data_IF_802215655360
#
_entry.id   IF_802215655360
#
_cell.length_a   1.000
_cell.length_b   1.000
_cell.length_c   1.000
_cell.angle_alpha   90.00
_cell.angle_beta   90.00
_cell.angle_gamma   90.00
#
_symmetry.space_group_name_H-M   'P 1'
#
loop_
_entity.id
_entity.type
_entity.pdbx_description
1 polymer ?
#
# COMPACT_ATOMS: atom_id res chain seq x y z
N UNK A 1 -24.28 18.32 -8.72
CA UNK A 1 -23.40 17.35 -9.19
C UNK A 1 -22.01 17.81 -8.77
N UNK A 2 -21.04 16.84 -8.32
CA UNK A 2 -19.90 17.13 -7.55
C UNK A 2 -18.82 17.24 -9.27
N UNK A 3 -17.98 17.75 -9.27
CA UNK A 3 -17.33 17.59 -10.22
C UNK A 3 -16.76 16.37 -10.90
N UNK A 4 -16.58 15.71 -9.89
CA UNK A 4 -16.51 14.10 -10.05
C UNK A 4 -17.32 13.70 -10.93
N UNK A 5 -18.58 13.52 -10.69
CA UNK A 5 -19.99 13.20 -11.36
C UNK A 5 -20.23 14.05 -12.94
N UNK A 6 -19.61 14.93 -12.87
CA UNK A 6 -19.52 15.69 -14.26
C UNK A 6 -18.63 15.23 -15.44
N UNK A 7 -17.24 14.56 -14.06
CA UNK A 7 -16.09 14.25 -15.28
C UNK A 7 -16.80 12.71 -15.65
N UNK A 8 -17.39 12.27 -14.78
CA UNK A 8 -17.94 10.55 -14.81
C UNK A 8 -18.70 10.70 -16.26
N UNK A 9 -19.94 11.48 -16.55
CA UNK A 9 -21.12 11.99 -17.45
C UNK A 9 -20.65 12.11 -18.32
N UNK A 10 -19.44 12.75 -18.88
CA UNK A 10 -18.85 13.35 -19.86
C UNK A 10 -17.90 12.23 -20.83
N UNK A 11 -17.37 11.50 -19.86
CA UNK A 11 -16.52 10.43 -20.23
C UNK A 11 -17.88 9.16 -20.64
N UNK A 12 -18.85 8.76 -20.40
CA UNK A 12 -19.75 7.88 -20.40
C UNK A 12 -20.22 8.71 -22.15
N UNK A 13 -20.74 9.89 -21.78
CA UNK A 13 -21.24 10.58 -23.43
C UNK A 13 -20.43 10.10 -23.92
N UNK A 14 -18.55 10.55 -24.00
CA UNK A 14 -18.02 10.81 -25.27
C UNK A 14 -17.64 9.27 -25.21
N UNK A 15 -17.46 8.38 -25.21
CA UNK A 15 -17.51 6.55 -25.08
C UNK A 15 -18.80 6.39 -25.86
N UNK A 16 -20.03 6.09 -25.86
CA UNK A 16 -20.97 6.28 -25.99
C UNK A 16 -21.36 6.98 -27.71
N UNK A 17 -20.99 8.22 -27.99
CA UNK A 17 -20.85 8.83 -28.82
C UNK A 17 -20.30 7.95 -29.64
N UNK A 18 -19.05 7.73 -29.16
CA UNK A 18 -17.86 7.22 -30.15
C UNK A 18 -18.33 6.07 -30.55
N UNK A 19 -18.60 5.23 -29.53
CA UNK A 19 -19.45 3.75 -29.72
C UNK A 19 -20.19 3.42 -31.21
N UNK A 20 -21.16 4.76 -31.07
CA UNK A 20 -22.36 4.66 -31.89
C UNK A 20 -22.30 5.13 -33.29
N UNK A 21 -21.50 6.10 -33.01
CA UNK A 21 -21.43 7.52 -34.36
C UNK A 21 -20.03 7.22 -35.12
N UNK A 22 -18.89 6.67 -34.72
CA UNK A 22 -17.85 6.65 -35.53
C UNK A 22 -17.81 5.47 -35.91
N UNK A 23 -17.41 5.04 -37.49
CA UNK A 23 -17.57 4.24 -38.45
C UNK A 23 -16.09 2.72 -37.40
N UNK A 24 -15.06 3.73 -36.83
CA UNK A 24 -14.02 2.71 -36.69
C UNK A 24 -14.44 1.70 -35.69
N UNK A 25 -13.36 0.40 -35.64
CA UNK A 25 -14.08 -0.41 -35.37
C UNK A 25 -13.27 -0.69 -34.03
N UNK A 26 -12.59 0.06 -33.94
CA UNK A 26 -11.28 0.46 -32.40
C UNK A 26 -11.80 1.81 -31.74
N UNK A 27 -12.18 1.40 -29.82
CA UNK A 27 -11.70 2.30 -29.33
C UNK A 27 -10.94 2.32 -28.46
N UNK A 28 -10.07 3.57 -28.43
CA UNK A 28 -8.99 3.42 -27.57
C UNK A 28 -9.36 4.79 -26.18
N UNK A 29 -8.98 4.20 -25.00
CA UNK A 29 -9.55 4.73 -23.98
C UNK A 29 -8.05 5.11 -23.11
N UNK A 30 -7.50 6.27 -23.19
CA UNK A 30 -6.37 6.15 -22.12
C UNK A 30 -6.71 7.05 -20.93
N UNK A 31 -6.60 6.12 -19.79
CA UNK A 31 -6.67 5.62 -18.23
C UNK A 31 -7.82 6.82 -18.28
N UNK A 32 -9.47 5.94 -18.81
CA UNK A 32 -10.39 6.37 -18.41
C UNK A 32 -11.03 6.51 -16.66
N UNK A 33 -10.41 6.02 -15.77
CA UNK A 33 -10.26 5.42 -14.37
C UNK A 33 -9.63 6.47 -13.91
N UNK A 34 -8.55 7.61 -14.11
CA UNK A 34 -7.70 8.75 -13.30
C UNK A 34 -8.10 9.64 -12.64
N UNK A 35 -9.35 10.60 -13.01
CA UNK A 35 -10.04 11.00 -12.69
C UNK A 35 -11.58 10.88 -11.64
N UNK A 36 -11.88 9.21 -11.67
CA UNK A 36 -12.69 8.52 -11.43
C UNK A 36 -12.56 8.53 -9.38
N UNK A 37 -13.57 8.51 -8.97
CA UNK A 37 -13.16 8.08 -7.35
C UNK A 37 -13.52 6.78 -7.64
N UNK A 38 -12.79 5.54 -6.22
CA UNK A 38 -12.52 4.44 -6.44
C UNK A 38 -13.36 3.43 -6.29
N UNK A 39 -14.96 4.12 -6.02
CA UNK A 39 -15.64 3.49 -6.38
C UNK A 39 -16.55 3.58 -7.38
N UNK A 40 -16.20 4.27 -8.21
CA UNK A 40 -16.46 4.76 -9.53
C UNK A 40 -15.80 3.26 -10.32
N UNK A 41 -14.37 2.99 -10.05
CA UNK A 41 -13.30 2.19 -10.63
C UNK A 41 -13.65 1.17 -10.45
N UNK A 42 -14.58 0.59 -9.50
CA UNK A 42 -14.88 -0.71 -9.09
C UNK A 42 -15.64 -1.10 -10.30
N UNK A 43 -16.67 -0.05 -10.45
CA UNK A 43 -18.08 -0.54 -10.99
C UNK A 43 -18.07 -0.33 -12.75
N UNK A 44 -16.80 0.20 -13.22
CA UNK A 44 -16.39 0.72 -14.25
C UNK A 44 -16.68 -0.27 -15.78
N UNK A 45 -16.42 -1.39 -15.56
CA UNK A 45 -16.42 -2.43 -16.32
C UNK A 45 -17.83 -2.80 -16.94
N UNK A 46 -18.69 -2.58 -15.37
CA UNK A 46 -19.67 -3.16 -15.42
C UNK A 46 -20.62 -2.29 -16.14
N UNK A 47 -20.33 -1.23 -15.76
CA UNK A 47 -21.52 0.21 -16.14
C UNK A 47 -21.12 0.04 -17.83
N UNK A 48 -19.68 0.35 -18.41
CA UNK A 48 -19.42 0.35 -19.60
C UNK A 48 -20.18 -0.59 -20.43
N UNK A 49 -20.17 -1.95 -19.78
CA UNK A 49 -20.55 -3.18 -20.52
C UNK A 49 -22.04 -3.11 -20.68
N UNK A 50 -22.60 -2.63 -19.97
CA UNK A 50 -24.32 -2.69 -19.42
C UNK A 50 -24.69 -0.74 -20.39
N UNK A 51 -24.10 0.35 -20.78
CA UNK A 51 -24.26 1.01 -21.51
C UNK A 51 -23.99 0.99 -23.05
N UNK A 52 -22.63 0.17 -23.49
CA UNK A 52 -22.82 -0.49 -24.26
C UNK A 52 -23.39 -1.61 -25.23
N UNK A 53 -24.59 -1.42 -26.24
CA UNK A 53 -25.51 -2.27 -26.38
C UNK A 53 -24.49 -3.83 -27.18
N UNK A 54 -24.92 -4.69 -27.29
CA UNK A 54 -25.01 -5.81 -27.30
C UNK A 54 -24.80 -5.78 -28.98
N UNK A 55 -24.27 -5.14 -30.07
CA UNK A 55 -24.56 -4.93 -31.07
C UNK A 55 -23.58 -5.99 -31.87
N UNK A 56 -24.26 -6.34 -33.37
CA UNK A 56 -23.71 -7.39 -34.04
C UNK A 56 -22.01 -6.99 -34.67
N UNK A 57 -21.50 -5.44 -34.61
CA UNK A 57 -20.65 -4.98 -35.25
C UNK A 57 -19.46 -5.56 -34.20
N UNK A 58 -18.12 -6.07 -34.57
CA UNK A 58 -17.03 -6.21 -34.39
C UNK A 58 -16.20 -5.24 -33.74
N UNK A 59 -16.77 -3.90 -32.50
CA UNK A 59 -15.85 -2.90 -31.97
C UNK A 59 -15.13 -3.54 -31.02
N UNK A 60 -13.46 -3.18 -31.03
CA UNK A 60 -12.56 -3.59 -29.98
C UNK A 60 -12.57 -2.31 -28.91
N UNK A 61 -12.40 -2.41 -27.78
CA UNK A 61 -11.90 -1.74 -27.22
C UNK A 61 -10.40 -2.01 -26.44
N UNK A 62 -9.99 -1.00 -26.21
CA UNK A 62 -8.14 -1.06 -25.98
C UNK A 62 -8.45 0.13 -24.91
N UNK A 63 -8.29 -0.21 -23.46
CA UNK A 63 -8.01 0.41 -22.71
C UNK A 63 -6.87 0.72 -21.82
N UNK A 64 -6.18 1.33 -21.53
CA UNK A 64 -4.84 1.63 -20.88
C UNK A 64 -5.37 2.29 -19.20
N UNK A 65 -4.78 1.61 -18.55
CA UNK A 65 -5.40 1.85 -16.64
C UNK A 65 -3.91 1.39 -16.11
N UNK A 66 -3.73 2.15 -14.92
CA UNK A 66 -3.54 2.18 -13.82
C UNK A 66 -3.92 1.44 -12.44
N UNK A 67 -5.22 1.23 -12.59
CA UNK A 67 -5.90 0.94 -11.58
C UNK A 67 -6.48 -0.61 -11.36
N UNK A 68 -5.98 -1.08 -10.31
CA UNK A 68 -6.37 -2.83 -9.80
C UNK A 68 -7.54 -2.97 -9.92
N UNK A 69 -8.50 -2.18 -9.71
CA UNK A 69 -10.02 -2.35 -10.29
C UNK A 69 -10.41 -2.88 -11.24
N UNK A 70 -9.63 -2.18 -12.64
CA UNK A 70 -9.77 -2.94 -13.52
C UNK A 70 -9.51 -3.67 -14.20
N UNK A 71 -8.29 -4.05 -13.62
CA UNK A 71 -7.39 -5.23 -13.82
C UNK A 71 -8.18 -6.42 -12.98
N UNK A 72 -8.95 -6.18 -12.01
CA UNK A 72 -9.33 -7.42 -11.12
C UNK A 72 -11.09 -7.40 -12.04
N UNK A 73 -11.41 -7.10 -12.88
CA UNK A 73 -12.91 -7.51 -13.50
C UNK A 73 -12.45 -7.92 -14.91
N UNK A 74 -10.80 -8.49 -15.11
CA UNK A 74 -10.71 -8.37 -16.57
C UNK A 74 -10.13 -9.97 -16.51
N UNK A 75 -10.11 -10.81 -17.52
CA UNK A 75 -9.37 -12.67 -17.64
C UNK A 75 -8.21 -11.79 -17.85
N UNK A 76 -6.92 -13.00 -17.43
CA UNK A 76 -5.60 -12.29 -18.08
C UNK A 76 -5.32 -13.02 -19.20
N UNK A 77 -5.88 -13.20 -20.39
CA UNK A 77 -5.75 -13.30 -21.58
C UNK A 77 -6.23 -12.28 -22.01
N UNK A 78 -7.26 -11.09 -22.14
CA UNK A 78 -7.21 -9.97 -22.38
C UNK A 78 -6.15 -8.70 -21.43
N UNK A 79 -5.61 -9.49 -20.76
CA UNK A 79 -4.74 -8.22 -20.08
C UNK A 79 -3.33 -7.95 -20.88
N UNK A 80 -2.53 -7.06 -21.04
CA UNK A 80 -0.92 -6.72 -21.61
C UNK A 80 -0.77 -5.73 -20.12
N UNK A 81 0.77 -7.03 -19.57
CA UNK A 81 1.52 -6.00 -18.86
C UNK A 81 2.56 -5.22 -19.52
N UNK A 82 3.04 -4.43 -19.09
CA UNK A 82 4.02 -3.66 -19.97
C UNK A 82 4.94 -2.97 -18.43
N UNK A 83 6.58 -2.77 -19.04
CA UNK A 83 7.41 -2.55 -18.26
C UNK A 83 8.20 -1.55 -18.62
N UNK A 84 8.93 -0.87 -18.18
CA UNK A 84 10.43 -0.16 -18.58
C UNK A 84 11.29 -1.09 -17.97
N UNK A 85 12.01 -1.48 -19.38
CA UNK A 85 13.07 -2.04 -18.68
C UNK A 85 14.67 -1.33 -18.62
N UNK A 86 15.58 -1.35 -18.16
CA UNK A 86 16.41 -1.11 -17.54
C UNK A 86 17.43 0.07 -18.68
N UNK A 87 17.34 0.41 -19.78
CA UNK A 87 16.80 0.94 -20.60
C UNK A 87 16.10 2.15 -21.00
N UNK A 88 14.95 2.30 -20.58
CA UNK A 88 13.86 2.63 -20.57
C UNK A 88 13.22 2.12 -21.79
N UNK A 89 13.03 1.23 -22.45
CA UNK A 89 12.45 1.01 -23.42
C UNK A 89 11.01 0.22 -23.08
N UNK A 90 10.15 0.51 -23.70
CA UNK A 90 8.69 -0.47 -23.24
C UNK A 90 8.97 -1.86 -23.09
N UNK A 91 8.33 -3.32 -22.38
CA UNK A 91 8.78 -4.40 -22.72
C UNK A 91 7.49 -5.01 -22.67
N UNK A 92 7.19 -5.95 -22.92
CA UNK A 92 5.82 -6.71 -23.00
C UNK A 92 6.39 -7.90 -21.05
N UNK A 93 5.48 -7.89 -20.55
CA UNK A 93 6.13 -8.82 -19.76
C UNK A 93 5.19 -10.01 -19.64
N UNK A 94 4.03 -10.11 -20.49
CA UNK A 94 2.75 -10.68 -19.81
C UNK A 94 2.69 -11.56 -19.55
N UNK A 95 3.98 -12.85 -20.34
CA UNK A 95 4.65 -14.18 -20.11
C UNK A 95 5.04 -14.69 -19.19
N UNK A 96 5.91 -13.04 -18.35
CA UNK A 96 6.55 -13.26 -17.13
C UNK A 96 5.79 -13.05 -15.88
N UNK A 97 4.38 -12.38 -16.12
CA UNK A 97 3.84 -12.34 -15.24
C UNK A 97 2.67 -13.38 -14.93
N UNK A 98 3.19 -14.18 -13.47
CA UNK A 98 2.03 -15.14 -13.48
C UNK A 98 1.04 -14.91 -12.45
N UNK A 99 0.11 -13.97 -12.80
CA UNK A 99 -1.27 -13.81 -11.80
C UNK A 99 -2.24 -14.13 -12.63
N UNK A 100 -3.25 -14.51 -12.05
CA UNK A 100 -4.70 -14.10 -12.26
C UNK A 100 -5.29 -13.42 -11.95
N UNK A 101 -5.64 -12.54 -12.87
CA UNK A 101 -6.26 -11.00 -12.92
C UNK A 101 -7.63 -10.94 -11.94
N UNK A 102 -8.47 -11.94 -12.78
CA UNK A 102 -9.49 -11.87 -12.59
C UNK A 102 -10.39 -12.10 -11.46
N UNK A 103 -11.48 -11.73 -10.16
CA UNK A 103 -11.54 -11.72 -9.08
C UNK A 103 -10.48 -11.62 -8.67
N UNK A 104 -9.11 -11.35 -8.58
CA UNK A 104 -8.02 -11.34 -7.75
C UNK A 104 -8.16 -10.18 -6.68
N UNK A 105 -7.43 -10.45 -5.46
CA UNK A 105 -7.24 -9.30 -4.31
C UNK A 105 -6.58 -8.23 -5.00
N UNK A 106 -7.41 -6.77 -4.73
CA UNK A 106 -5.98 -5.55 -4.80
C UNK A 106 -5.05 -5.82 -4.68
N UNK A 107 -4.68 -6.03 -3.63
CA UNK A 107 -3.51 -6.07 -2.95
C UNK A 107 -2.01 -6.91 -3.51
N UNK A 108 -2.41 -7.53 -4.27
CA UNK A 108 -1.82 -8.51 -4.79
C UNK A 108 -1.78 -7.81 -6.52
N UNK A 109 -2.76 -7.63 -6.83
CA UNK A 109 -2.80 -6.78 -8.15
C UNK A 109 -1.76 -5.76 -8.20
N UNK A 110 -2.10 -4.78 -7.12
CA UNK A 110 -1.04 -3.57 -7.03
C UNK A 110 0.22 -3.92 -6.75
N UNK A 111 0.66 -5.12 -6.41
CA UNK A 111 2.00 -5.26 -5.61
C UNK A 111 2.72 -6.05 -6.67
N UNK A 112 2.21 -7.25 -7.97
CA UNK A 112 2.72 -7.80 -9.14
C UNK A 112 2.19 -7.07 -10.10
N UNK A 113 0.96 -7.12 -10.44
CA UNK A 113 0.24 -6.20 -11.61
C UNK A 113 0.81 -4.56 -12.30
N UNK A 114 1.10 -4.21 -10.97
CA UNK A 114 1.87 -2.94 -11.23
C UNK A 114 3.37 -2.67 -10.24
N UNK A 115 4.05 -3.76 -10.35
CA UNK A 115 5.14 -3.86 -9.98
C UNK A 115 6.19 -3.16 -8.56
N UNK A 116 5.16 -3.00 -7.85
CA UNK A 116 5.31 -2.33 -6.50
C UNK A 116 6.98 -3.33 -5.62
N UNK A 117 7.97 -2.81 -5.88
CA UNK A 117 8.91 -3.98 -5.47
C UNK A 117 9.11 -3.64 -3.92
N UNK A 118 8.65 -2.16 -3.37
CA UNK A 118 8.98 -2.17 -1.70
C UNK A 118 8.28 -2.26 -1.19
N UNK A 119 6.89 -2.83 -1.46
CA UNK A 119 5.90 -3.45 -0.86
C UNK A 119 4.56 -1.90 -1.04
N UNK A 120 3.37 -2.13 -0.17
CA UNK A 120 2.68 -1.29 -0.18
C UNK A 120 2.34 0.06 0.38
N UNK A 121 3.41 0.37 1.14
CA UNK A 121 3.80 0.79 2.11
C UNK A 121 3.83 2.46 1.87
N UNK A 122 3.33 3.33 2.02
CA UNK A 122 4.53 4.80 1.95
C UNK A 122 5.50 5.16 2.23
N UNK A 123 6.01 5.37 1.55
CA UNK A 123 7.93 5.88 2.07
C UNK A 123 7.69 6.88 2.83
N UNK A 124 7.23 7.78 3.55
CA UNK A 124 7.21 8.01 4.59
C UNK A 124 6.95 7.42 5.77
N UNK A 125 6.08 6.51 5.49
CA UNK A 125 5.80 6.14 6.77
C UNK A 125 6.31 4.67 6.93
N UNK A 126 7.54 4.29 5.93
CA UNK A 126 8.78 3.21 5.78
C UNK A 126 9.72 3.81 6.56
N UNK A 127 10.40 5.73 6.40
CA UNK A 127 11.15 5.70 7.40
C UNK A 127 10.90 6.14 8.25
N UNK A 128 9.87 6.48 8.85
CA UNK A 128 9.47 6.79 10.33
C UNK A 128 9.70 5.14 11.02
N UNK A 129 8.84 4.37 10.46
CA UNK A 129 8.77 2.99 11.01
C UNK A 129 10.50 2.31 11.25
N UNK A 130 10.91 2.47 10.47
CA UNK A 130 12.67 2.29 10.16
C UNK A 130 13.69 2.71 11.34
N UNK A 131 13.00 4.15 11.25
CA UNK A 131 13.66 4.99 12.03
C UNK A 131 13.22 4.58 13.66
N UNK A 132 12.65 4.64 14.16
CA UNK A 132 11.64 3.49 15.43
C UNK A 132 12.11 2.33 15.62
N UNK A 133 12.35 1.57 14.25
CA UNK A 133 12.77 0.23 14.59
C UNK A 133 14.72 0.17 14.61
N UNK A 134 15.05 1.22 14.38
CA UNK A 134 16.72 1.48 14.37
C UNK A 134 16.72 1.86 16.07
N UNK A 135 15.97 2.94 16.77
CA UNK A 135 16.09 3.44 17.81
C UNK A 135 15.55 2.05 18.94
N UNK A 136 14.84 0.93 18.88
CA UNK A 136 14.57 0.18 19.01
C UNK A 136 15.63 -0.96 19.23
N UNK A 137 16.28 -0.87 18.34
CA UNK A 137 17.65 -1.96 18.25
C UNK A 137 18.92 -1.38 19.10
N UNK A 138 19.20 -0.56 19.38
CA UNK A 138 20.25 0.35 20.51
C UNK A 138 20.27 -0.24 21.64
N UNK A 139 21.35 -0.18 22.52
CA UNK A 139 21.63 -0.93 23.70
C UNK A 139 20.80 -0.28 24.77
N UNK A 140 20.61 0.79 24.65
CA UNK A 140 20.11 1.73 25.65
C UNK A 140 19.51 3.15 24.95
N UNK A 141 18.04 3.26 25.20
CA UNK A 141 17.16 4.78 24.92
C UNK A 141 17.48 5.65 25.67
N UNK A 142 17.34 7.05 25.00
CA UNK A 142 16.99 8.00 25.54
C UNK A 142 15.42 7.96 25.91
N UNK A 143 14.82 9.36 26.80
CA UNK A 143 13.77 8.93 27.21
C UNK A 143 12.86 9.43 25.44
N UNK A 144 13.74 10.69 25.01
CA UNK A 144 13.22 11.00 23.87
C UNK A 144 13.17 10.42 22.80
N UNK A 145 14.25 9.04 22.80
CA UNK A 145 13.75 8.11 21.70
C UNK A 145 12.84 7.13 21.88
N UNK A 146 12.07 6.92 23.30
CA UNK A 146 11.19 5.97 24.06
C UNK A 146 9.70 7.06 23.44
N UNK A 147 9.75 7.77 24.23
CA UNK A 147 8.20 9.05 23.48
C UNK A 147 8.37 8.99 21.98
N UNK A 148 9.44 9.24 21.39
CA UNK A 148 8.98 9.12 19.74
C UNK A 148 8.81 7.58 19.45
N UNK A 149 9.19 6.24 19.57
CA UNK A 149 8.91 4.96 19.73
C UNK A 149 7.41 4.86 19.78
N UNK A 150 7.34 5.39 21.24
CA UNK A 150 5.47 5.53 21.28
C UNK A 150 4.34 6.25 20.50
N UNK A 151 4.73 7.05 20.29
CA UNK A 151 4.06 8.05 19.07
C UNK A 151 3.74 7.38 17.74
N UNK A 152 4.87 6.75 17.76
CA UNK A 152 5.15 5.99 16.66
C UNK A 152 4.37 4.70 16.17
N UNK A 153 4.07 4.18 17.38
CA UNK A 153 3.45 2.50 17.49
C UNK A 153 2.50 2.60 17.98
N UNK A 154 1.30 4.23 18.06
CA UNK A 154 -0.08 4.34 18.31
C UNK A 154 -0.56 4.68 17.45
N UNK A 155 0.40 5.20 16.28
CA UNK A 155 -0.62 5.54 14.97
C UNK A 155 -0.56 4.30 14.04
N UNK A 156 0.41 3.42 14.19
CA UNK A 156 0.76 2.51 12.95
C UNK A 156 -0.65 1.51 13.13
N UNK A 157 -1.51 1.60 12.17
CA UNK A 157 -2.83 1.23 11.55
C UNK A 157 -2.46 -0.20 11.86
N UNK A 158 -1.22 -1.09 11.15
CA UNK A 158 -0.97 -2.36 11.08
C UNK A 158 -0.68 -2.93 12.47
N UNK A 159 -1.98 -4.30 12.60
CA UNK A 159 -1.95 -4.39 13.87
C UNK A 159 -0.46 -5.52 14.39
N UNK A 160 -0.07 -6.55 13.46
CA UNK A 160 1.52 -7.07 13.53
C UNK A 160 2.33 -6.13 13.43
N UNK A 161 2.32 -5.24 12.72
CA UNK A 161 3.93 -4.26 13.30
C UNK A 161 3.61 -3.69 14.68
N UNK A 162 2.38 -3.27 14.83
CA UNK A 162 2.16 -2.44 16.16
C UNK A 162 2.52 -3.40 17.66
N UNK A 163 1.67 -4.78 17.04
CA UNK A 163 2.36 -5.64 18.22
C UNK A 163 3.85 -5.99 18.07
N UNK A 164 4.49 -6.25 17.59
CA UNK A 164 6.13 -6.70 17.44
C UNK A 164 6.73 -5.55 18.18
N UNK A 165 6.33 -3.99 17.15
CA UNK A 165 6.85 -2.90 17.80
C UNK A 165 6.78 -2.84 19.46
N UNK A 166 5.83 -3.05 19.88
CA UNK A 166 5.28 -2.55 21.03
C UNK A 166 5.59 -3.94 22.37
N UNK A 167 5.97 -4.93 21.87
CA UNK A 167 6.80 -6.18 22.84
C UNK A 167 8.30 -5.83 23.25
N UNK A 168 8.49 -5.32 21.69
CA UNK A 168 9.76 -4.79 21.75
C UNK A 168 10.58 -3.92 22.80
N UNK A 169 9.61 -2.79 22.62
CA UNK A 169 9.78 -1.45 23.42
C UNK A 169 9.31 -1.99 25.31
N UNK A 170 8.22 -2.90 25.30
CA UNK A 170 7.56 -3.38 26.77
C UNK A 170 9.55 -4.35 27.49
N UNK A 171 9.85 -5.35 26.39
CA UNK A 171 10.94 -5.78 26.86
C UNK A 171 12.01 -5.12 27.56
N UNK A 172 12.13 -4.13 26.56
CA UNK A 172 13.37 -3.18 27.30
C UNK A 172 12.85 -2.05 28.28
N UNK A 173 11.82 -1.84 28.48
CA UNK A 173 11.51 -1.31 29.93
C UNK A 173 11.30 -2.32 31.11
N UNK A 174 10.76 -3.48 30.87
CA UNK A 174 11.61 -4.56 31.70
C UNK A 174 12.80 -4.87 32.09
N UNK A 175 13.77 -4.54 31.28
CA UNK A 175 15.07 -4.76 31.37
C UNK A 175 15.29 -3.48 31.97
N UNK A 176 15.03 -2.26 31.90
CA UNK A 176 15.49 -1.16 32.25
C UNK A 176 14.97 -1.19 33.95
N UNK A 177 14.16 -1.63 34.25
CA UNK A 177 13.37 -1.84 35.87
C UNK A 177 14.47 -2.74 36.39
N UNK A 178 14.45 -4.05 35.68
CA UNK A 178 15.48 -5.03 36.35
C UNK A 178 17.11 -4.71 36.97
N UNK A 179 17.15 -4.21 36.28
CA UNK A 179 18.34 -3.04 36.55
C UNK A 179 18.42 -1.95 37.41
N UNK A 180 17.56 -1.24 37.69
CA UNK A 180 17.32 -0.65 38.40
C UNK A 180 17.24 -1.08 39.93
N UNK A 181 16.44 -2.07 39.76
CA UNK A 181 15.96 -2.83 41.28
C UNK A 181 17.52 -3.34 41.65
N UNK A 182 18.44 -4.20 40.58
CA UNK A 182 19.83 -4.20 41.13
C UNK A 182 20.48 -3.33 41.68
N UNK A 183 20.78 -2.25 41.26
CA UNK A 183 21.11 -1.50 41.64
C UNK A 183 21.00 -0.55 43.18
N UNK A 184 19.63 -1.20 43.32
CA UNK A 184 19.21 -0.57 44.39
C UNK A 184 19.23 -1.34 45.64
N UNK A 185 19.34 -2.57 45.11
CA UNK A 185 19.79 -3.82 45.95
C UNK A 185 21.09 -3.66 46.47
N UNK A 186 22.27 -3.18 45.12
CA UNK A 186 23.89 -3.11 45.31
C UNK A 186 23.87 -1.77 46.64
N UNK A 187 23.52 -0.55 46.25
CA UNK A 187 23.45 0.58 47.47
C UNK A 187 22.98 0.53 48.58
N UNK A 188 22.22 -0.72 49.23
CA UNK A 188 21.66 -0.83 50.10
C UNK A 188 22.55 -1.63 51.16
N UNK A 189 22.94 -2.99 50.57
CA UNK A 189 24.19 -3.48 51.01
C UNK A 189 25.45 -2.47 51.30
N UNK A 190 26.20 -1.99 50.20
CA UNK A 190 27.21 -0.94 50.66
C UNK A 190 26.74 0.11 51.61
N UNK A 191 25.79 0.54 52.11
CA UNK A 191 25.12 1.26 52.97
C UNK A 191 24.99 0.66 54.20
N UNK A 192 24.83 -0.44 54.45
CA UNK A 192 24.95 -1.69 55.22
C UNK A 192 26.19 -1.61 55.75
N UNK A 193 27.48 -1.83 54.83
CA UNK A 193 28.81 -1.98 55.02
C UNK A 193 29.36 -0.99 55.54
N UNK A 194 29.36 0.25 54.60
CA UNK A 194 29.45 1.40 55.35
C UNK A 194 29.29 1.62 57.28
N UNK A 195 27.85 1.99 57.31
CA UNK A 195 27.98 1.36 58.79
C UNK A 195 28.47 0.33 59.87
N UNK A 196 28.96 -0.42 59.35
CA UNK A 196 29.60 -1.17 60.09
C UNK A 196 31.44 -0.91 60.26
N UNK A 197 31.70 -0.15 59.41
CA UNK A 197 32.96 0.31 59.09
C UNK A 197 33.09 1.85 60.24
N UNK A 198 32.39 2.39 60.15
CA UNK A 198 31.90 3.53 60.98
C UNK A 198 31.88 3.55 62.55
N UNK A 199 31.81 2.04 62.69
CA UNK A 199 32.07 1.67 64.06
C UNK A 199 32.91 1.57 65.17
#
# INVERSE_FOLDING_TARGET
MSSGEQKRLALYIEIIDSYFFSESKILLLDEPDTFLHPQWNKIFINDLLKSLPVSSVNKHLVITSHSPFILSDLPKGNVVFLQKDNNGNCKNVTEETNIETFGANIHTLLSHGFFMKDGLMGEFAKEKINKAIKYLNQKELTKEEIDYCENIISIIGEPILKRQLQKILDSKRLAKIDKIDSIQKQIKVLEEELKKVKK
#
